data_IF_406666966156
#
_entry.id   IF_406666966156
#
_cell.length_a   1.000
_cell.length_b   1.000
_cell.length_c   1.000
_cell.angle_alpha   90.00
_cell.angle_beta   90.00
_cell.angle_gamma   90.00
#
_symmetry.space_group_name_H-M   'P 1'
#
loop_
_entity.id
_entity.type
_entity.pdbx_description
1 polymer ?
#
# COMPACT_ATOMS: atom_id res chain seq x y z
N UNK A 1 -1.65 -31.67 2.43
CA UNK A 1 -2.11 -31.25 3.71
C UNK A 1 -1.66 -29.74 4.17
N UNK A 2 -2.30 -28.92 4.53
CA UNK A 2 -1.53 -28.18 5.32
C UNK A 2 -0.49 -28.44 6.04
N UNK A 3 0.75 -27.70 6.72
CA UNK A 3 1.42 -28.09 7.83
C UNK A 3 0.74 -27.57 8.88
N UNK A 4 1.49 -28.56 9.81
CA UNK A 4 -0.03 -28.55 10.94
C UNK A 4 0.28 -26.90 12.07
N UNK A 5 1.19 -26.29 11.71
CA UNK A 5 1.65 -25.01 12.07
C UNK A 5 0.41 -23.85 11.68
N UNK A 6 0.38 -23.98 10.31
CA UNK A 6 -0.59 -23.21 9.56
C UNK A 6 -1.74 -23.42 9.86
N UNK A 7 -2.15 -25.05 9.46
CA UNK A 7 -3.44 -25.32 10.29
C UNK A 7 -4.10 -25.24 11.57
N UNK A 8 -3.11 -25.32 12.65
CA UNK A 8 -3.56 -24.78 14.01
C UNK A 8 -3.76 -23.00 13.76
N UNK A 9 -3.36 -22.45 12.98
CA UNK A 9 -3.01 -20.61 12.83
C UNK A 9 -4.69 -20.11 12.26
N UNK A 10 -5.26 -21.07 11.30
CA UNK A 10 -6.25 -21.46 10.12
C UNK A 10 -7.61 -21.68 10.91
N UNK A 11 -7.37 -22.46 11.26
CA UNK A 11 -8.71 -23.99 11.42
C UNK A 11 -9.76 -23.44 12.72
N UNK A 12 -9.58 -22.79 12.96
CA UNK A 12 -10.82 -21.80 14.30
C UNK A 12 -11.78 -22.08 13.36
N UNK A 13 -12.72 -21.98 11.96
CA UNK A 13 -13.89 -21.64 11.82
C UNK A 13 -13.92 -22.53 10.41
N UNK A 14 -14.82 -23.93 10.50
CA UNK A 14 -14.80 -24.83 9.64
C UNK A 14 -15.61 -24.68 8.45
N UNK A 15 -16.76 -23.90 8.88
CA UNK A 15 -17.42 -23.04 7.66
C UNK A 15 -16.96 -21.95 6.54
N UNK A 16 -16.15 -21.45 7.17
CA UNK A 16 -15.28 -19.99 6.55
C UNK A 16 -14.50 -21.25 5.61
N UNK A 17 -13.88 -21.85 5.99
CA UNK A 17 -12.97 -22.80 5.04
C UNK A 17 -13.65 -23.61 3.49
N UNK A 18 -14.67 -24.24 4.51
CA UNK A 18 -15.64 -24.47 3.05
C UNK A 18 -16.23 -23.90 1.96
N UNK A 19 -15.94 -22.52 2.23
CA UNK A 19 -15.67 -21.54 1.66
C UNK A 19 -14.59 -20.93 0.39
N UNK A 20 -13.88 -21.57 0.99
CA UNK A 20 -12.47 -21.44 0.31
C UNK A 20 -12.37 -22.50 -0.70
N UNK A 21 -13.16 -23.41 -0.35
CA UNK A 21 -12.77 -24.43 -1.19
C UNK A 21 -12.92 -24.48 -2.55
N UNK A 22 -14.20 -23.72 -3.31
CA UNK A 22 -13.97 -23.20 -4.86
C UNK A 22 -13.08 -22.16 -4.87
N UNK A 23 -12.83 -21.34 -4.51
CA UNK A 23 -11.44 -20.14 -4.83
C UNK A 23 -10.41 -21.58 -5.18
N UNK A 24 -10.23 -22.22 -3.69
CA UNK A 24 -8.52 -23.30 -4.01
C UNK A 24 -8.82 -23.84 -5.13
N UNK A 25 -10.00 -24.64 -5.64
CA UNK A 25 -9.96 -25.80 -6.60
C UNK A 25 -10.00 -25.07 -8.03
N UNK A 26 -10.41 -23.87 -8.33
CA UNK A 26 -9.96 -22.73 -8.88
C UNK A 26 -8.46 -22.75 -9.25
N UNK A 27 -8.21 -22.30 -8.24
CA UNK A 27 -6.49 -21.52 -8.57
C UNK A 27 -5.65 -23.07 -8.44
N UNK A 28 -5.81 -24.25 -8.29
CA UNK A 28 -5.54 -25.12 -8.21
C UNK A 28 -5.29 -26.16 -9.78
N UNK A 29 -6.24 -26.07 -10.68
CA UNK A 29 -6.19 -26.28 -11.59
C UNK A 29 -6.01 -25.44 -12.97
N UNK A 30 -5.93 -24.20 -12.36
CA UNK A 30 -5.24 -23.49 -13.37
C UNK A 30 -4.02 -23.38 -13.66
N UNK A 31 -3.65 -23.16 -14.49
CA UNK A 31 -2.17 -23.01 -15.08
C UNK A 31 -1.47 -21.56 -15.17
N UNK A 32 -2.33 -20.63 -14.58
CA UNK A 32 -2.26 -19.26 -14.95
C UNK A 32 -0.79 -18.86 -13.85
N UNK A 33 0.19 -18.57 -15.16
CA UNK A 33 1.21 -17.82 -14.00
C UNK A 33 1.23 -16.68 -13.41
N UNK A 34 0.28 -15.96 -13.63
CA UNK A 34 0.03 -14.33 -13.11
C UNK A 34 -2.05 -14.59 -12.60
N UNK A 35 -2.33 -15.02 -11.82
CA UNK A 35 -3.70 -14.69 -12.15
C UNK A 35 -4.75 -13.20 -12.14
N UNK A 36 -3.90 -12.41 -12.38
CA UNK A 36 -4.06 -11.21 -11.84
C UNK A 36 -4.40 -10.59 -13.84
N UNK A 37 -4.12 -11.04 -14.63
CA UNK A 37 -3.49 -10.67 -15.80
C UNK A 37 -4.53 -11.64 -16.98
N UNK A 38 -5.53 -12.16 -16.46
CA UNK A 38 -5.62 -13.66 -16.90
C UNK A 38 -7.18 -13.26 -16.61
N UNK A 39 -7.66 -13.07 -15.25
CA UNK A 39 -8.94 -12.86 -14.63
C UNK A 39 -9.19 -11.50 -14.75
N UNK A 40 -8.37 -9.90 -14.96
CA UNK A 40 -8.61 -8.90 -14.76
C UNK A 40 -9.53 -8.43 -15.88
N UNK A 41 -9.63 -9.30 -17.30
CA UNK A 41 -10.60 -8.91 -18.44
C UNK A 41 -11.78 -10.03 -17.92
N UNK A 42 -11.84 -10.37 -16.85
CA UNK A 42 -13.13 -11.14 -16.53
C UNK A 42 -13.61 -10.69 -14.90
N UNK A 43 -14.07 -9.95 -14.79
CA UNK A 43 -14.71 -9.12 -14.03
C UNK A 43 -15.35 -9.87 -12.75
N UNK A 44 -16.34 -10.57 -13.84
CA UNK A 44 -17.41 -11.11 -13.51
C UNK A 44 -17.36 -12.42 -12.60
N UNK A 45 -16.15 -13.21 -13.40
CA UNK A 45 -15.89 -14.32 -12.11
C UNK A 45 -15.12 -13.69 -11.09
N UNK A 46 -14.54 -12.25 -11.01
CA UNK A 46 -13.43 -11.74 -10.02
C UNK A 46 -14.48 -11.52 -8.85
N UNK A 47 -15.62 -10.89 -9.78
CA UNK A 47 -17.10 -10.87 -8.64
C UNK A 47 -17.09 -11.49 -7.67
N UNK A 48 -17.11 -12.57 -7.77
CA UNK A 48 -18.34 -13.89 -7.67
C UNK A 48 -17.47 -14.61 -6.66
N UNK A 49 -15.87 -14.26 -6.31
CA UNK A 49 -15.07 -14.60 -5.61
C UNK A 49 -15.97 -14.15 -4.03
N UNK A 50 -15.98 -12.99 -4.14
CA UNK A 50 -16.37 -12.29 -2.49
C UNK A 50 -18.02 -12.95 -2.52
N UNK A 51 -18.79 -13.35 -3.63
CA UNK A 51 -19.99 -13.54 -3.03
C UNK A 51 -20.65 -14.08 -1.82
N UNK A 52 -21.74 -13.52 -1.25
CA UNK A 52 -22.33 -14.26 0.12
C UNK A 52 -21.26 -14.00 1.04
N UNK A 53 -19.70 -12.88 1.27
CA UNK A 53 -19.35 -12.61 2.09
C UNK A 53 -19.54 -11.39 3.02
N UNK A 54 -19.68 -11.78 4.02
CA UNK A 54 -20.23 -9.78 4.30
C UNK A 54 -18.42 -9.14 5.50
N UNK A 55 -19.17 -8.31 5.09
CA UNK A 55 -17.89 -7.36 5.57
C UNK A 55 -17.26 -7.46 7.01
N UNK A 56 -18.63 -7.91 7.80
CA UNK A 56 -18.12 -8.41 9.10
C UNK A 56 -17.03 -9.45 8.96
N UNK A 57 -17.23 -10.74 7.96
CA UNK A 57 -16.45 -11.72 8.15
C UNK A 57 -14.88 -11.07 7.53
N UNK A 58 -14.77 -10.21 6.42
CA UNK A 58 -13.65 -9.65 6.20
C UNK A 58 -13.16 -9.39 6.69
N UNK A 59 -13.18 -8.05 8.12
CA UNK A 59 -13.03 -7.62 9.12
C UNK A 59 -12.27 -8.36 10.37
N UNK A 60 -13.46 -9.67 10.35
CA UNK A 60 -13.19 -10.58 12.05
C UNK A 60 -12.06 -11.76 11.34
N UNK A 61 -12.81 -12.30 10.37
CA UNK A 61 -11.63 -13.43 9.73
C UNK A 61 -10.39 -13.35 8.53
N UNK A 62 -11.15 -12.98 7.38
CA UNK A 62 -10.50 -12.63 6.03
C UNK A 62 -9.34 -11.94 6.58
N UNK A 63 -9.49 -10.71 6.52
CA UNK A 63 -7.93 -10.18 6.81
C UNK A 63 -7.03 -10.24 8.00
N UNK A 64 -7.74 -10.89 8.91
CA UNK A 64 -6.61 -11.42 9.86
C UNK A 64 -5.86 -12.79 9.74
N UNK A 65 -6.53 -13.77 8.93
CA UNK A 65 -5.69 -14.49 8.53
C UNK A 65 -4.89 -14.74 7.30
N UNK A 66 -5.13 -13.61 6.31
CA UNK A 66 -4.10 -13.07 5.05
C UNK A 66 -2.64 -12.37 5.95
N UNK A 67 -3.19 -11.88 6.94
CA UNK A 67 -1.68 -10.74 7.74
C UNK A 67 -1.10 -12.32 8.32
N UNK A 68 -1.77 -13.27 9.08
CA UNK A 68 -0.40 -14.14 9.45
C UNK A 68 -0.14 -15.33 8.21
N UNK A 69 -1.03 -15.29 7.23
CA UNK A 69 -0.36 -16.05 6.31
C UNK A 69 0.94 -15.10 4.89
N UNK A 70 0.56 -14.03 5.35
CA UNK A 70 1.63 -13.33 4.37
C UNK A 70 2.99 -12.97 5.53
N UNK A 71 2.47 -12.89 7.05
CA UNK A 71 4.16 -13.14 7.43
C UNK A 71 4.65 -14.50 7.46
N UNK A 72 3.87 -15.55 7.17
CA UNK A 72 4.54 -16.56 6.77
C UNK A 72 5.06 -17.32 5.83
N UNK A 73 4.60 -16.35 4.93
CA UNK A 73 5.34 -16.43 3.16
C UNK A 73 6.26 -15.59 3.41
N UNK A 74 6.34 -14.40 4.48
CA UNK A 74 6.95 -13.64 4.33
C UNK A 74 8.35 -14.02 5.08
N UNK A 75 8.41 -15.02 5.92
CA UNK A 75 9.30 -15.28 6.87
C UNK A 75 10.96 -16.24 6.15
N UNK A 76 11.88 -16.26 6.49
CA UNK A 76 12.79 -16.57 6.06
C UNK A 76 12.69 -18.50 6.22
N UNK A 77 11.78 -19.12 7.19
CA UNK A 77 12.09 -20.53 7.30
C UNK A 77 11.39 -20.99 6.05
N UNK A 78 11.16 -20.60 4.79
CA UNK A 78 11.18 -21.06 3.68
C UNK A 78 11.87 -22.54 3.03
N UNK A 79 12.49 -22.81 3.08
CA UNK A 79 13.53 -23.35 2.68
C UNK A 79 13.10 -24.84 3.12
N UNK A 80 12.73 -25.10 4.48
CA UNK A 80 12.67 -26.61 5.11
C UNK A 80 10.70 -26.41 5.25
N UNK A 81 9.87 -26.17 4.25
CA UNK A 81 8.02 -26.31 4.50
C UNK A 81 7.81 -26.45 2.98
N UNK A 82 7.27 -27.40 2.85
CA UNK A 82 6.34 -27.62 1.40
C UNK A 82 5.48 -26.42 1.52
N UNK A 83 5.39 -24.98 1.04
CA UNK A 83 4.78 -24.23 0.92
C UNK A 83 3.81 -24.40 -0.16
N UNK A 84 3.65 -24.61 -1.16
CA UNK A 84 3.05 -24.60 -2.27
C UNK A 84 1.40 -24.68 -1.79
N UNK A 85 0.53 -25.59 -0.69
CA UNK A 85 -0.62 -25.33 -0.26
C UNK A 85 -0.73 -24.23 0.41
N UNK A 86 0.05 -23.54 1.23
CA UNK A 86 0.00 -22.41 1.78
C UNK A 86 0.09 -21.41 0.87
N UNK A 87 0.87 -21.59 -0.33
CA UNK A 87 0.40 -20.49 -0.90
C UNK A 87 -0.66 -20.66 -1.63
N UNK A 88 -0.86 -21.27 -2.00
CA UNK A 88 -2.24 -21.37 -2.68
C UNK A 88 -3.25 -20.83 -1.90
N UNK A 89 -3.71 -21.25 -0.51
CA UNK A 89 -4.64 -20.75 0.47
C UNK A 89 -4.21 -19.02 0.91
N UNK A 90 -2.89 -18.42 1.05
CA UNK A 90 -2.72 -17.27 0.92
C UNK A 90 -3.34 -16.58 -0.58
N UNK A 91 -3.07 -17.17 -1.74
CA UNK A 91 -3.89 -16.37 -3.04
C UNK A 91 -5.63 -16.73 -2.69
N UNK A 92 -6.18 -17.53 -2.19
CA UNK A 92 -7.81 -17.71 -2.22
C UNK A 92 -7.95 -16.58 -1.53
N UNK A 93 -6.64 -16.60 0.10
CA UNK A 93 -7.34 -14.97 0.76
C UNK A 93 -7.06 -13.78 0.13
N UNK A 94 -6.42 -13.86 -0.38
CA UNK A 94 -6.06 -12.23 -1.51
C UNK A 94 -7.25 -12.07 -2.39
N UNK A 95 -7.94 -13.06 -3.20
CA UNK A 95 -8.55 -12.66 -4.23
C UNK A 95 -10.14 -12.47 -3.67
N UNK A 96 -10.17 -13.26 -2.56
CA UNK A 96 -11.45 -13.13 -1.32
C UNK A 96 -11.10 -11.46 -1.36
N UNK A 97 -10.22 -10.95 -0.77
CA UNK A 97 -10.38 -9.73 -0.27
C UNK A 97 -10.11 -8.70 -1.28
N UNK A 98 -9.75 -8.87 -2.00
CA UNK A 98 -9.76 -8.24 -3.62
C UNK A 98 -11.31 -8.08 -4.21
N UNK A 99 -11.64 -9.30 -4.00
CA UNK A 99 -13.17 -9.39 -4.74
C UNK A 99 -14.49 -7.76 -3.59
N UNK A 100 -14.38 -8.63 -2.61
CA UNK A 100 -14.85 -7.77 -1.57
C UNK A 100 -14.61 -6.57 -1.26
N UNK A 101 -13.18 -6.00 -1.66
CA UNK A 101 -12.60 -4.59 -1.27
C UNK A 101 -12.93 -4.05 -2.52
N UNK A 102 -13.08 -4.52 -3.79
CA UNK A 102 -13.44 -4.18 -5.23
C UNK A 102 -14.94 -3.68 -5.50
N UNK A 103 -15.72 -4.84 -5.32
CA UNK A 103 -17.09 -5.08 -5.61
C UNK A 103 -18.04 -4.85 -4.65
N UNK A 104 -17.58 -5.34 -3.08
CA UNK A 104 -18.50 -5.11 -2.12
C UNK A 104 -18.50 -4.34 -0.86
N UNK A 105 -18.02 -3.42 -1.32
CA UNK A 105 -17.68 -2.62 0.17
C UNK A 105 -18.82 -1.22 0.21
N UNK A 106 -19.43 -1.58 1.45
CA UNK A 106 -20.70 -1.11 1.79
C UNK A 106 -20.45 0.35 2.18
N UNK A 107 -21.47 1.17 1.41
CA UNK A 107 -21.55 2.88 1.62
C UNK A 107 -20.96 3.19 2.85
N UNK A 108 -21.00 2.58 4.00
CA UNK A 108 -20.68 2.79 5.50
C UNK A 108 -18.79 2.76 5.32
N UNK A 109 -18.41 2.26 4.66
CA UNK A 109 -16.28 1.81 4.57
C UNK A 109 -16.23 2.17 2.92
N UNK A 110 -15.73 3.38 3.27
CA UNK A 110 -14.96 4.10 2.01
C UNK A 110 -13.62 3.56 1.91
N UNK A 111 -13.78 3.37 0.37
CA UNK A 111 -12.43 2.72 -0.07
C UNK A 111 -11.63 3.49 0.20
N UNK A 112 -11.28 4.93 0.22
CA UNK A 112 -10.29 5.25 0.66
C UNK A 112 -9.83 5.11 2.54
N UNK A 113 -10.57 4.72 3.10
CA UNK A 113 -10.49 4.37 4.57
C UNK A 113 -9.71 2.90 4.18
N UNK A 114 -10.10 2.07 3.84
CA UNK A 114 -9.71 1.03 3.34
C UNK A 114 -8.25 0.61 2.97
N UNK A 115 -8.05 1.91 2.27
CA UNK A 115 -6.67 1.76 1.79
C UNK A 115 -5.74 2.17 2.62
N UNK A 116 -6.26 3.11 2.87
CA UNK A 116 -5.02 4.27 4.21
C UNK A 116 -5.36 3.88 5.24
N UNK A 117 -5.92 3.39 6.06
CA UNK A 117 -6.13 3.16 7.82
C UNK A 117 -6.15 1.45 7.89
N UNK A 118 -6.51 1.11 6.76
CA UNK A 118 -6.70 -1.05 6.95
C UNK A 118 -5.34 -1.85 6.12
N UNK A 119 -4.95 -0.90 4.95
CA UNK A 119 -4.16 -2.01 4.27
C UNK A 119 -2.92 -1.10 4.36
N UNK A 120 -2.84 0.12 4.31
CA UNK A 120 -1.59 0.91 4.59
C UNK A 120 -1.29 1.16 6.03
N UNK A 121 -1.79 2.41 6.66
CA UNK A 121 -1.27 2.69 8.01
C UNK A 121 -1.49 1.31 9.01
N UNK A 122 -2.51 0.69 9.09
CA UNK A 122 -2.51 -0.24 10.17
C UNK A 122 -0.73 -1.29 9.92
N UNK A 123 -1.04 -1.42 8.90
CA UNK A 123 0.29 -2.73 8.44
C UNK A 123 1.41 -2.04 8.94
N UNK A 124 2.14 -1.06 8.67
CA UNK A 124 3.29 0.18 8.81
C UNK A 124 3.25 -0.26 10.99
N UNK A 125 2.22 0.64 11.23
CA UNK A 125 2.55 0.69 12.63
C UNK A 125 2.22 -0.30 13.28
N UNK A 126 1.08 -1.60 12.77
CA UNK A 126 1.33 -2.58 13.54
C UNK A 126 1.74 -3.82 13.26
N UNK A 127 2.15 -4.06 12.71
CA UNK A 127 2.59 -5.45 11.34
C UNK A 127 4.41 -5.21 11.56
N UNK A 128 4.41 -3.88 10.14
CA UNK A 128 5.90 -3.93 9.55
C UNK A 128 6.44 -3.63 10.80
N UNK A 129 6.24 -2.72 11.61
CA UNK A 129 7.58 -2.22 12.77
C UNK A 129 7.52 -3.52 13.58
N UNK A 130 6.73 -4.01 14.54
CA UNK A 130 7.34 -5.35 14.70
C UNK A 130 8.17 -6.11 14.33
N UNK A 131 7.99 -6.35 12.90
CA UNK A 131 8.69 -6.89 12.17
C UNK A 131 10.23 -6.76 12.10
N UNK A 132 10.22 -5.17 11.53
CA UNK A 132 11.31 -5.10 11.26
C UNK A 132 12.14 -4.90 12.80
N UNK A 133 11.80 -4.60 13.78
CA UNK A 133 12.18 -4.72 15.09
C UNK A 133 12.58 -6.16 15.21
N UNK A 134 12.05 -7.20 15.18
CA UNK A 134 12.92 -8.41 15.53
C UNK A 134 13.29 -9.02 14.42
N UNK A 135 13.07 -8.62 13.42
CA UNK A 135 14.27 -9.43 12.26
C UNK A 135 15.21 -8.33 11.35
N UNK A 136 14.93 -6.72 11.22
CA UNK A 136 15.54 -6.03 10.19
C UNK A 136 15.18 -6.07 8.85
N UNK A 137 14.08 -6.61 8.06
CA UNK A 137 14.39 -7.37 6.98
C UNK A 137 12.44 -7.47 6.94
N UNK A 138 11.78 -6.63 5.81
CA UNK A 138 10.37 -6.22 5.40
C UNK A 138 10.09 -7.09 3.87
N UNK A 139 11.45 -6.81 2.98
CA UNK A 139 11.39 -6.83 1.60
C UNK A 139 10.21 -7.73 1.09
N UNK A 140 10.38 -9.22 1.71
CA UNK A 140 9.34 -10.02 1.08
C UNK A 140 8.31 -9.81 1.47
N UNK A 141 7.77 -9.16 2.92
CA UNK A 141 6.39 -8.92 3.24
C UNK A 141 6.04 -7.65 2.55
N UNK A 142 6.65 -6.58 2.41
CA UNK A 142 6.11 -5.47 1.19
C UNK A 142 5.96 -5.78 -0.23
N UNK A 143 6.79 -6.62 -0.84
CA UNK A 143 6.78 -7.30 -1.92
C UNK A 143 5.41 -7.85 -1.97
N UNK A 144 4.60 -8.53 -1.37
CA UNK A 144 3.80 -9.34 -1.44
C UNK A 144 2.34 -8.65 -0.95
N UNK A 145 2.53 -7.51 -0.09
CA UNK A 145 1.70 -6.87 0.45
C UNK A 145 1.53 -5.89 -0.55
N UNK A 146 2.39 -5.17 -1.06
CA UNK A 146 2.58 -4.41 -2.48
C UNK A 146 1.47 -4.53 -3.89
N UNK A 147 2.29 -6.24 -4.12
CA UNK A 147 1.03 -6.50 -5.05
C UNK A 147 -0.49 -6.83 -4.67
N UNK A 148 -0.85 -6.94 -3.37
CA UNK A 148 -2.22 -6.67 -3.22
C UNK A 148 -3.16 -5.48 -3.25
N UNK A 149 -2.25 -4.32 -2.95
CA UNK A 149 -2.56 -3.13 -2.68
C UNK A 149 -2.89 -2.57 -4.12
N UNK A 150 -2.03 -2.57 -5.21
CA UNK A 150 -1.66 -2.48 -6.73
C UNK A 150 -2.82 -3.60 -6.95
N UNK A 151 -3.11 -4.16 -7.05
CA UNK A 151 -4.53 -5.30 -7.97
C UNK A 151 -5.66 -4.88 -7.33
N UNK A 152 -5.45 -4.59 -6.27
CA UNK A 152 -6.91 -3.61 -5.84
C UNK A 152 -7.65 -2.86 -6.31
N UNK A 153 -6.22 -1.39 -6.54
CA UNK A 153 -6.04 -0.48 -7.12
C UNK A 153 -6.53 -0.17 -8.87
N UNK A 154 -5.92 -1.02 -9.10
CA UNK A 154 -5.90 -1.15 -11.00
C UNK A 154 -7.05 -2.14 -11.03
N UNK A 155 -7.62 -3.27 -10.15
CA UNK A 155 -8.84 -3.66 -10.64
C UNK A 155 -10.36 -2.66 -10.62
N UNK A 156 -10.23 -1.73 -9.71
CA UNK A 156 -10.97 -0.72 -9.67
C UNK A 156 -11.02 0.04 -10.65
N UNK A 157 -9.75 0.81 -11.15
CA UNK A 157 -9.39 1.54 -12.28
C UNK A 157 -9.96 0.97 -13.57
N UNK A 158 -10.06 -0.64 -13.74
CA UNK A 158 -10.61 -1.29 -14.60
C UNK A 158 -12.13 -1.29 -14.25
N UNK A 159 -12.90 -1.57 -13.49
CA UNK A 159 -14.13 -1.76 -13.55
C UNK A 159 -14.77 -0.40 -13.68
N UNK A 160 -14.34 0.83 -13.49
CA UNK A 160 -14.71 1.69 -13.52
C UNK A 160 -14.74 2.00 -15.16
N UNK A 161 -13.70 1.89 -15.93
CA UNK A 161 -13.31 1.91 -17.46
C UNK A 161 -14.47 0.77 -17.97
N UNK A 162 -14.52 -0.21 -17.82
CA UNK A 162 -15.79 -1.05 -18.33
C UNK A 162 -17.25 -0.78 -17.90
N UNK A 163 -17.16 -0.34 -16.84
CA UNK A 163 -19.29 -0.10 -16.64
C UNK A 163 -19.41 1.21 -16.40
N UNK A 164 -19.72 1.80 -17.47
CA UNK A 164 -20.39 3.41 -17.74
C UNK A 164 -20.78 4.19 -16.74
N UNK A 165 -21.60 3.44 -15.48
CA UNK A 165 -22.09 4.05 -14.27
C UNK A 165 -21.49 3.86 -13.00
N UNK A 166 -19.93 3.38 -12.67
CA UNK A 166 -19.17 3.76 -11.98
C UNK A 166 -18.61 4.58 -11.21
N UNK A 167 -19.15 6.31 -11.46
CA UNK A 167 -18.05 7.26 -11.52
C UNK A 167 -18.23 7.82 -9.86
N UNK A 168 -18.96 6.95 -9.41
CA UNK A 168 -18.66 7.53 -7.46
C UNK A 168 -17.64 6.29 -7.04
N UNK A 169 -17.56 5.16 -7.99
CA UNK A 169 -16.02 4.18 -7.47
C UNK A 169 -14.62 4.44 -7.99
N UNK A 170 -15.15 5.10 -9.09
CA UNK A 170 -13.85 5.73 -9.33
C UNK A 170 -13.57 6.89 -8.76
N UNK A 171 -13.99 7.95 -7.90
CA UNK A 171 -13.72 8.83 -6.96
C UNK A 171 -13.47 9.02 -5.89
N UNK A 172 -13.67 7.19 -5.49
CA UNK A 172 -13.36 6.63 -4.25
C UNK A 172 -12.19 6.25 -4.90
N UNK A 173 -11.74 5.69 -5.72
CA UNK A 173 -10.61 4.70 -6.12
C UNK A 173 -9.28 5.87 -5.86
N UNK A 174 -9.20 7.05 -6.88
CA UNK A 174 -8.89 8.64 -6.82
C UNK A 174 -8.44 8.89 -5.62
N UNK A 175 -9.38 9.36 -4.39
CA UNK A 175 -9.26 9.53 -3.21
C UNK A 175 -8.38 8.68 -2.17
N UNK A 176 -8.87 7.31 -2.57
CA UNK A 176 -7.63 6.06 -2.16
C UNK A 176 -6.19 6.40 -2.57
N UNK A 177 -6.20 6.30 -3.87
CA UNK A 177 -4.38 6.66 -4.44
C UNK A 177 -3.99 7.80 -3.49
N UNK A 178 -5.04 8.93 -3.29
CA UNK A 178 -4.45 10.38 -2.78
C UNK A 178 -3.96 10.14 -1.40
N UNK A 179 -4.72 9.31 -0.68
CA UNK A 179 -4.36 8.79 0.72
C UNK A 179 -3.36 8.22 0.74
N UNK A 180 -2.50 7.55 -0.28
CA UNK A 180 -1.16 7.18 -0.36
C UNK A 180 -0.22 8.14 -0.57
N UNK A 181 -0.64 9.28 -1.79
CA UNK A 181 0.55 10.24 -1.35
C UNK A 181 0.53 11.25 -0.55
N UNK A 182 -0.31 11.27 0.23
CA UNK A 182 -0.51 11.88 1.94
C UNK A 182 0.20 11.17 2.21
N UNK A 183 0.24 9.80 2.17
CA UNK A 183 1.07 9.09 3.64
C UNK A 183 2.56 9.24 3.24
N UNK A 184 2.54 8.87 2.09
CA UNK A 184 4.39 9.14 1.90
C UNK A 184 4.53 10.81 2.13
N UNK A 185 3.91 11.57 1.36
CA UNK A 185 4.81 13.09 2.00
C UNK A 185 4.10 13.07 3.66
N UNK A 186 3.73 12.57 4.50
CA UNK A 186 4.30 12.44 5.80
C UNK A 186 5.15 12.08 6.35
N UNK A 187 5.36 10.93 5.53
CA UNK A 187 6.65 9.51 6.16
C UNK A 187 8.07 10.57 5.91
N UNK A 188 7.78 10.92 4.70
CA UNK A 188 9.24 12.24 4.04
C UNK A 188 8.95 12.95 5.14
N UNK A 189 8.04 14.07 5.76
CA UNK A 189 8.48 14.98 6.33
C UNK A 189 8.58 14.93 7.82
N UNK A 190 8.29 13.62 8.44
CA UNK A 190 8.52 13.01 9.94
C UNK A 190 10.32 12.45 9.21
N UNK A 191 10.89 12.12 8.09
CA UNK A 191 12.02 11.62 8.05
C UNK A 191 12.83 13.17 8.13
N UNK A 192 12.16 14.38 7.14
CA UNK A 192 13.37 15.39 7.50
C UNK A 192 13.47 16.24 8.77
N UNK A 193 12.32 15.92 9.61
CA UNK A 193 11.92 16.48 10.94
C UNK A 193 13.30 15.69 12.27
N UNK A 194 13.43 14.22 11.54
CA UNK A 194 14.50 13.24 12.35
C UNK A 194 15.94 13.62 11.63
N UNK A 195 16.13 13.94 10.50
CA UNK A 195 17.14 14.99 10.04
C UNK A 195 18.04 16.11 11.01
N UNK A 196 16.93 16.76 10.97
CA UNK A 196 17.27 18.02 11.59
C UNK A 196 17.45 18.35 13.13
N UNK A 197 16.53 17.59 14.03
CA UNK A 197 16.76 17.32 15.25
C UNK A 197 18.27 16.51 15.08
N UNK A 198 18.63 15.51 14.87
CA UNK A 198 19.85 15.10 14.81
C UNK A 198 21.06 15.73 14.62
N UNK A 199 20.83 16.81 14.54
CA UNK A 199 22.30 17.44 14.14
C UNK A 199 22.22 18.60 15.45
N UNK A 200 22.72 18.56 16.42
CA UNK A 200 23.04 19.69 17.75
C UNK A 200 24.20 20.60 16.95
N UNK A 201 23.52 21.97 16.73
CA UNK A 201 24.47 22.91 16.43
C UNK A 201 25.47 22.50 15.25
N UNK A 202 25.33 22.86 13.69
CA UNK A 202 25.86 22.99 12.95
C UNK A 202 25.13 24.47 11.91
N UNK A 203 25.48 25.55 13.06
CA UNK A 203 25.08 26.86 12.56
C UNK A 203 26.43 27.57 12.14
N UNK A 204 27.12 26.59 11.45
CA UNK A 204 28.42 27.37 10.56
C UNK A 204 28.70 26.68 8.92
N UNK A 205 27.87 27.34 7.97
CA UNK A 205 28.44 27.23 6.90
C UNK A 205 27.68 26.81 5.96
N UNK A 206 26.33 26.37 5.52
CA UNK A 206 25.97 25.82 4.26
C UNK A 206 24.44 25.67 4.46
N UNK A 207 23.48 26.23 5.46
CA UNK A 207 22.37 26.30 5.66
C UNK A 207 21.67 27.53 4.88
N UNK A 208 22.20 28.30 4.22
CA UNK A 208 21.95 29.61 3.57
C UNK A 208 21.36 29.28 1.98
N UNK A 209 21.82 27.89 1.51
CA UNK A 209 22.25 27.54 0.11
C UNK A 209 20.76 26.80 -0.21
N UNK A 210 19.64 26.25 0.49
CA UNK A 210 19.10 25.35 0.86
C UNK A 210 17.77 26.32 0.84
N UNK A 211 17.55 27.18 1.39
CA UNK A 211 16.94 28.11 1.27
C UNK A 211 16.27 28.89 -0.14
N UNK A 212 17.46 29.03 -1.01
CA UNK A 212 17.08 30.01 -1.94
C UNK A 212 16.42 28.44 -3.72
N UNK A 213 16.79 27.47 -2.97
CA UNK A 213 16.25 26.39 -3.75
C UNK A 213 14.63 26.59 -3.98
N UNK A 214 14.23 26.40 -4.91
CA UNK A 214 12.37 26.54 -5.84
C UNK A 214 12.05 24.92 -4.65
N UNK A 215 12.19 23.92 -4.89
CA UNK A 215 11.85 23.01 -4.53
C UNK A 215 11.82 22.74 -2.50
N UNK A 216 12.31 23.55 -1.63
CA UNK A 216 12.49 24.14 -0.92
C UNK A 216 11.04 24.93 -0.26
N UNK A 217 11.14 26.24 -0.99
CA UNK A 217 9.85 26.98 -0.75
C UNK A 217 8.56 25.93 -1.19
N UNK A 218 8.38 25.32 -2.34
CA UNK A 218 6.88 24.68 -2.78
C UNK A 218 6.58 23.70 -0.81
N UNK A 219 8.00 22.91 -0.59
CA UNK A 219 7.87 22.29 0.73
C UNK A 219 7.39 23.12 1.73
N UNK A 220 7.96 24.12 2.24
CA UNK A 220 7.92 24.86 2.99
C UNK A 220 6.48 25.53 3.16
N UNK A 221 5.83 25.80 1.93
CA UNK A 221 4.36 26.17 1.92
C UNK A 221 3.53 25.26 2.26
N UNK A 222 3.39 24.11 1.70
CA UNK A 222 3.05 23.40 1.58
C UNK A 222 2.51 22.51 3.09
N UNK A 223 3.97 22.62 4.19
CA UNK A 223 4.06 21.98 5.26
C UNK A 223 3.43 22.69 6.31
N UNK A 224 3.06 24.16 5.59
CA UNK A 224 2.36 24.69 6.65
C UNK A 224 0.65 24.44 6.15
N UNK A 225 0.38 24.09 5.07
CA UNK A 225 -0.77 23.84 4.75
C UNK A 225 -1.53 22.17 5.24
N UNK A 226 -0.23 21.48 4.72
CA UNK A 226 -1.05 20.17 4.82
C UNK A 226 -1.04 19.25 6.38
N UNK A 227 -2.48 18.66 6.54
CA UNK A 227 -3.03 18.54 7.50
C UNK A 227 -1.85 17.32 8.25
N UNK A 228 -1.83 17.29 9.52
CA UNK A 228 -0.57 16.72 10.66
C UNK A 228 -1.37 15.57 10.98
N UNK A 229 -2.36 14.67 10.28
CA UNK A 229 -3.06 13.51 10.83
C UNK A 229 -1.65 12.33 11.12
N UNK A 230 -1.05 11.89 9.89
CA UNK A 230 -0.01 11.08 9.73
C UNK A 230 1.27 11.38 10.53
N UNK A 231 1.41 12.36 10.15
CA UNK A 231 2.72 12.95 11.07
C UNK A 231 2.63 13.08 12.58
N UNK A 232 1.72 13.07 13.09
CA UNK A 232 1.13 12.99 14.62
C UNK A 232 1.30 11.64 14.96
N UNK A 233 0.34 11.17 14.29
CA UNK A 233 0.53 9.81 14.47
C UNK A 233 1.45 8.56 14.40
N UNK A 234 2.32 8.92 13.42
CA UNK A 234 3.68 8.15 13.27
C UNK A 234 4.46 8.59 14.49
N UNK A 235 4.28 9.98 14.69
CA UNK A 235 5.17 10.61 15.79
C UNK A 235 4.61 9.82 17.39
N UNK A 236 3.50 10.10 17.54
CA UNK A 236 2.99 9.20 18.49
C UNK A 236 2.93 7.82 19.16
N UNK A 237 2.83 6.79 17.88
CA UNK A 237 2.82 5.47 17.63
C UNK A 237 4.17 5.23 17.02
N UNK A 238 5.32 5.09 16.92
CA UNK A 238 6.30 5.01 15.88
C UNK A 238 7.48 5.89 17.11
N UNK A 239 7.62 6.98 16.69
CA UNK A 239 8.56 7.59 16.68
C UNK A 239 8.78 7.62 18.19
N UNK A 240 8.06 8.00 18.95
CA UNK A 240 8.28 7.84 20.85
C UNK A 240 8.58 6.60 21.53
N UNK A 241 8.09 5.28 20.72
CA UNK A 241 8.28 4.01 21.23
C UNK A 241 9.93 3.54 20.28
N UNK A 242 10.58 4.63 19.45
CA UNK A 242 12.27 4.05 19.27
C UNK A 242 12.76 4.75 19.79
N UNK A 243 13.77 3.46 20.37
CA UNK A 243 14.95 4.12 21.40
C UNK A 243 15.94 4.22 20.48
N UNK A 244 16.14 3.41 18.77
CA UNK A 244 17.39 3.56 17.87
C UNK A 244 16.77 4.56 16.75
N UNK A 245 17.32 5.89 16.76
CA UNK A 245 16.76 7.15 15.61
C UNK A 245 17.39 6.08 14.75
N UNK A 246 18.73 5.59 14.53
CA UNK A 246 18.88 4.93 12.98
C UNK A 246 18.19 4.14 12.53
N UNK A 247 17.85 2.81 13.16
CA UNK A 247 17.13 2.00 12.84
C UNK A 247 15.26 2.72 12.91
N UNK A 248 15.07 3.65 13.48
CA UNK A 248 13.87 4.48 12.90
C UNK A 248 13.94 4.88 11.75
N UNK A 249 14.59 5.34 11.36
CA UNK A 249 14.83 6.34 10.20
C UNK A 249 14.81 5.73 9.24
N UNK A 250 15.78 4.03 9.15
CA UNK A 250 16.31 3.50 8.29
C UNK A 250 14.57 2.40 7.95
N UNK A 251 13.74 2.03 9.41
CA UNK A 251 12.65 1.82 8.66
C UNK A 251 11.54 3.03 7.69
N UNK A 252 11.08 4.22 8.54
CA UNK A 252 10.85 4.75 7.66
C UNK A 252 11.28 5.56 6.17
N UNK A 253 12.49 5.34 6.05
CA UNK A 253 12.83 5.31 4.32
C UNK A 253 12.62 4.01 3.69
N UNK A 254 12.44 2.82 3.97
CA UNK A 254 11.96 1.39 3.51
C UNK A 254 10.43 1.77 3.27
N UNK A 255 9.82 1.82 4.43
CA UNK A 255 7.98 2.32 4.08
C UNK A 255 7.93 3.42 3.24
N UNK A 256 8.96 4.49 2.73
CA UNK A 256 9.11 5.48 1.57
C UNK A 256 9.36 4.92 0.34
N UNK A 257 10.36 4.03 0.39
CA UNK A 257 10.49 3.36 -1.08
C UNK A 257 9.38 2.23 -1.32
N UNK A 258 8.68 1.73 -0.55
CA UNK A 258 7.80 0.61 -0.43
C UNK A 258 6.28 1.55 -1.45
N UNK A 259 6.07 2.69 -0.44
CA UNK A 259 4.94 3.42 -1.15
C UNK A 259 5.15 3.75 -2.32
N UNK A 260 6.59 4.22 -2.68
CA UNK A 260 6.60 4.84 -3.93
C UNK A 260 6.48 3.53 -5.18
N UNK A 261 6.99 2.29 -4.59
CA UNK A 261 6.88 1.42 -5.37
C UNK A 261 5.42 0.89 -5.71
N UNK A 262 4.54 1.08 -4.51
CA UNK A 262 3.09 0.78 -5.20
C UNK A 262 2.63 1.70 -5.78
N UNK A 263 3.02 3.19 -5.70
CA UNK A 263 3.10 4.38 -6.69
C UNK A 263 3.06 4.10 -8.28
N UNK A 264 4.62 3.52 -8.49
CA UNK A 264 4.75 2.89 -9.88
C UNK A 264 3.95 1.81 -10.17
N UNK A 265 3.53 1.26 -9.47
CA UNK A 265 3.05 -0.20 -10.15
C UNK A 265 1.15 0.06 -10.40
N UNK A 266 0.74 1.20 -9.97
CA UNK A 266 -0.39 1.61 -10.49
C UNK A 266 -0.42 1.50 -12.13
N UNK A 267 -1.43 1.31 -12.77
CA UNK A 267 -1.68 1.17 -14.20
C UNK A 267 -2.15 2.70 -14.66
N UNK A 268 -1.11 3.80 -15.13
CA UNK A 268 -1.59 4.84 -14.84
C UNK A 268 -1.73 5.23 -16.72
N UNK A 269 -1.48 4.49 -17.35
CA UNK A 269 -1.73 4.45 -18.95
C UNK A 269 -3.52 4.16 -18.71
N UNK A 270 -3.83 3.18 -18.30
CA UNK A 270 -5.20 2.86 -18.08
C UNK A 270 -5.98 4.15 -17.34
N UNK A 271 -5.30 4.99 -16.07
CA UNK A 271 -5.93 6.27 -15.40
C UNK A 271 -6.14 7.35 -16.11
N UNK A 272 -4.65 7.07 -17.47
CA UNK A 272 -5.22 8.74 -18.47
C UNK A 272 -5.95 8.52 -19.31
N UNK A 273 -6.41 7.14 -19.66
CA UNK A 273 -7.44 6.86 -20.45
C UNK A 273 -8.94 7.38 -19.89
N UNK A 274 -9.24 7.41 -18.68
CA UNK A 274 -10.47 7.49 -17.83
C UNK A 274 -10.60 9.27 -17.94
N UNK A 275 -9.59 9.85 -17.81
CA UNK A 275 -9.75 11.84 -18.05
C UNK A 275 -9.37 12.49 -19.00
N UNK A 276 -9.85 13.23 -19.31
CA UNK A 276 -9.57 14.14 -20.09
C UNK A 276 -8.50 15.01 -19.70
N UNK A 277 -7.87 15.39 -21.09
CA UNK A 277 -6.63 16.43 -20.67
C UNK A 277 -6.53 17.12 -19.84
N UNK A 278 -7.74 18.25 -19.31
CA UNK A 278 -7.76 19.49 -18.84
C UNK A 278 -8.91 19.01 -17.39
N UNK A 279 -8.84 17.42 -17.27
CA UNK A 279 -9.05 17.08 -15.82
C UNK A 279 -8.74 17.78 -14.18
N UNK A 280 -9.74 18.32 -13.99
CA UNK A 280 -9.49 18.82 -12.36
C UNK A 280 -8.63 17.74 -11.54
N UNK A 281 -9.02 16.62 -11.65
CA UNK A 281 -8.22 15.06 -10.58
C UNK A 281 -6.77 15.39 -11.26
N UNK A 282 -6.77 15.09 -12.70
CA UNK A 282 -5.37 14.85 -13.44
C UNK A 282 -4.46 16.13 -12.48
N UNK A 283 -5.20 17.31 -12.84
CA UNK A 283 -4.22 18.44 -11.86
C UNK A 283 -3.73 18.17 -10.87
N UNK A 284 -4.88 17.79 -9.77
CA UNK A 284 -4.81 17.59 -8.41
C UNK A 284 -3.73 16.86 -8.33
N UNK A 285 -3.62 15.34 -8.61
CA UNK A 285 -2.43 14.84 -8.95
C UNK A 285 -0.89 14.62 -9.38
N UNK A 286 -0.91 16.02 -10.16
CA UNK A 286 0.51 16.30 -10.89
C UNK A 286 0.83 16.81 -9.69
N UNK A 287 -0.31 18.36 -9.03
CA UNK A 287 0.23 19.05 -7.77
C UNK A 287 0.46 17.78 -6.64
N UNK A 288 -0.55 16.68 -6.21
CA UNK A 288 0.61 16.31 -4.96
C UNK A 288 1.78 15.58 -5.68
N UNK A 289 2.33 15.18 -6.83
CA UNK A 289 3.36 14.72 -7.54
C UNK A 289 4.33 15.87 -6.94
N UNK A 290 4.05 16.98 -7.12
CA UNK A 290 4.74 17.85 -7.25
C UNK A 290 5.68 18.30 -5.40
N UNK A 291 4.36 18.11 -4.92
CA UNK A 291 4.80 17.96 -3.09
C UNK A 291 5.65 16.93 -2.76
N UNK A 292 5.19 15.69 -3.25
CA UNK A 292 6.08 14.76 -2.80
C UNK A 292 7.42 14.90 -3.75
N UNK A 293 7.72 15.31 -4.27
CA UNK A 293 9.22 15.95 -5.11
C UNK A 293 9.50 16.47 -4.37
N UNK A 294 8.91 17.85 -3.93
CA UNK A 294 9.76 19.04 -3.60
C UNK A 294 9.85 17.91 -1.78
N UNK A 295 9.38 17.43 -1.16
CA UNK A 295 9.62 17.12 0.20
C UNK A 295 10.92 16.18 0.43
N UNK A 296 10.89 15.06 -1.11
CA UNK A 296 11.97 14.35 -1.09
C UNK A 296 13.32 15.20 -1.37
N UNK A 297 13.13 15.74 -2.54
CA UNK A 297 14.33 17.03 -2.98
C UNK A 297 15.06 17.54 -1.56
N UNK A 298 14.07 18.11 -0.79
CA UNK A 298 14.34 18.88 0.79
C UNK A 298 14.82 17.30 1.77
N UNK A 299 14.75 16.56 1.75
CA UNK A 299 14.90 15.22 2.70
C UNK A 299 16.86 14.83 1.84
N UNK A 300 16.74 14.88 0.38
CA UNK A 300 18.23 15.24 -0.37
C UNK A 300 18.66 13.53 0.19
N UNK A 301 18.13 12.45 -0.42
CA UNK A 301 18.47 11.67 -0.90
C UNK A 301 18.53 11.09 -2.13
N UNK A 302 19.67 10.65 -2.31
CA UNK A 302 19.64 10.11 -4.11
C UNK A 302 18.89 8.96 -4.15
N UNK A 303 18.59 7.91 -3.34
CA UNK A 303 17.69 6.87 -3.86
C UNK A 303 16.48 7.43 -4.17
N UNK A 304 15.80 7.86 -3.34
CA UNK A 304 14.30 8.30 -3.39
C UNK A 304 14.04 8.80 -4.59
N UNK A 305 15.16 10.31 -4.38
CA UNK A 305 15.21 11.13 -5.76
C UNK A 305 15.08 10.37 -7.18
N UNK A 306 15.65 9.31 -7.48
CA UNK A 306 15.91 8.59 -8.58
C UNK A 306 14.55 7.57 -8.96
N UNK A 307 13.99 6.91 -7.79
CA UNK A 307 12.90 6.64 -8.01
C UNK A 307 11.89 7.25 -8.31
N UNK A 308 11.62 8.30 -7.77
CA UNK A 308 10.69 9.60 -7.96
C UNK A 308 10.54 9.80 -9.14
N UNK A 309 12.02 10.12 -10.12
CA UNK A 309 12.70 10.89 -11.36
C UNK A 309 12.08 9.17 -11.90
N UNK A 310 12.30 8.23 -11.63
CA UNK A 310 11.89 6.69 -12.83
C UNK A 310 10.80 6.44 -13.05
N UNK A 311 10.17 6.70 -12.03
CA UNK A 311 8.60 6.44 -11.88
C UNK A 311 8.14 6.71 -13.13
N UNK A 312 6.97 5.61 -13.38
CA UNK A 312 6.15 5.93 -14.54
C UNK A 312 4.81 6.85 -13.82
N UNK A 313 5.24 8.02 -13.77
CA UNK A 313 3.94 8.47 -13.22
C UNK A 313 2.92 9.72 -14.76
N UNK A 314 0.97 9.00 -14.07
CA UNK A 314 0.46 9.74 -15.61
C UNK A 314 0.78 11.20 -15.47
N UNK A 315 1.03 10.99 -16.82
CA UNK A 315 1.58 12.34 -17.66
C UNK A 315 2.82 12.93 -17.84
N UNK A 316 3.56 11.61 -17.95
CA UNK A 316 5.08 12.51 -18.48
C UNK A 316 4.51 11.89 -20.03
N UNK A 317 4.15 12.85 -20.84
CA UNK A 317 4.11 12.79 -22.22
C UNK A 317 5.26 13.35 -22.83
#
# INVERSE_FOLDING_TARGET
MLPKEVSKKINNNATQLANLKPTFNFLKNITFRNVMDQLGQKLEIFESFGEGISQTDIQNWYLPRYKILLNIMSSKRRDNINLKPTFYIFRCFQLLLLSSYCFQLEKTYSFKKCISQTLLYSFIRKEMWQIYQETGQLDTFMEFHSKTIVNLINLRLQAAQQKTQEQDRLLETIDGIQEIFFLLESIVHVLISLRVEGKPNSHNGSGHQHFAKAYYQIYSRRKKMISNKYTNDIQKNIVKHSKERAKLTQFLWRISQWLLLIIDLIDWARFSTLFGNNDPLKTMMEKSRTFIQAAILTFDDKDLITHMRLMAWPFLG
#
